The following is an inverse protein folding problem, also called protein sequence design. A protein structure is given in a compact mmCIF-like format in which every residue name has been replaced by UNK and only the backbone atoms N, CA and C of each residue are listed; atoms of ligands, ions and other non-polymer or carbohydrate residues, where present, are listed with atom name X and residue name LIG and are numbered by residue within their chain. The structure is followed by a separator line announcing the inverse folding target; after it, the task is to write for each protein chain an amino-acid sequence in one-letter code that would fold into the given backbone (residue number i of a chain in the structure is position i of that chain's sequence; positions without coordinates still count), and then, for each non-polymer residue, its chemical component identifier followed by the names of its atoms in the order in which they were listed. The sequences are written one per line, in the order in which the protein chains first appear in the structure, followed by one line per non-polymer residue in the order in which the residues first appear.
data_IF_978149778823
#
_entry.id   IF_978149778823
#
_cell.length_a   1.000
_cell.length_b   1.000
_cell.length_c   1.000
_cell.angle_alpha   90.00
_cell.angle_beta   90.00
_cell.angle_gamma   90.00
#
_symmetry.space_group_name_H-M   'P 1'
#
loop_
_entity.id
_entity.type
_entity.pdbx_description
1 polymer ?
#
# COMPACT_ATOMS: atom_id res chain seq x y z
N UNK A 1 -1.43 -11.86 -3.56
CA UNK A 1 -2.00 -11.54 -3.70
C UNK A 1 -2.24 -11.90 -5.29
N UNK A 2 -3.46 -12.38 -6.19
CA UNK A 2 -3.45 -12.62 -6.92
C UNK A 2 -4.00 -11.38 -8.05
N UNK A 3 -4.84 -10.74 -7.46
CA UNK A 3 -5.17 -9.24 -8.49
C UNK A 3 -5.28 -8.42 -7.54
N UNK A 4 -4.36 -7.03 -7.53
CA UNK A 4 -4.21 -6.13 -6.43
C UNK A 4 -5.38 -5.19 -6.67
N UNK A 5 -5.97 -5.17 -7.67
CA UNK A 5 -6.98 -4.33 -7.25
C UNK A 5 -8.31 -4.57 -6.68
N UNK A 6 -8.48 -6.15 -7.03
CA UNK A 6 -9.45 -6.35 -6.11
C UNK A 6 -9.00 -6.51 -4.39
N UNK A 7 -8.15 -6.87 -4.49
CA UNK A 7 -7.35 -6.83 -3.19
C UNK A 7 -7.29 -5.42 -2.15
N UNK A 8 -7.39 -3.99 -2.97
CA UNK A 8 -7.39 -3.06 -2.55
C UNK A 8 -9.08 -2.61 -2.14
N UNK A 9 -9.29 -2.74 -3.28
CA UNK A 9 -11.23 -2.61 -3.22
C UNK A 9 -11.50 -3.32 -1.74
N UNK A 10 -11.25 -4.29 -1.39
CA UNK A 10 -11.29 -4.70 0.01
C UNK A 10 -10.65 -4.57 1.31
N UNK A 11 -9.40 -3.97 1.10
CA UNK A 11 -8.68 -3.12 2.09
C UNK A 11 -9.17 -2.25 2.84
N UNK A 12 -9.03 -2.45 4.27
CA UNK A 12 -9.40 -1.03 5.29
C UNK A 12 -8.01 -0.72 5.65
N UNK A 13 -8.00 0.47 5.44
CA UNK A 13 -7.00 1.54 5.99
C UNK A 13 -7.62 2.02 7.31
N UNK A 14 -6.39 2.96 7.89
CA UNK A 14 -6.85 3.76 8.85
C UNK A 14 -7.80 5.00 8.77
N UNK A 15 -8.70 4.89 9.33
CA UNK A 15 -9.38 6.51 9.13
C UNK A 15 -8.95 7.39 9.14
N UNK A 16 -9.11 8.24 8.19
CA UNK A 16 -8.04 9.69 8.39
C UNK A 16 -9.01 10.58 7.88
N UNK A 17 -8.57 12.18 8.75
CA UNK A 17 -10.07 13.44 7.76
C UNK A 17 -9.47 14.03 6.95
N UNK A 18 -8.39 13.74 6.63
CA UNK A 18 -7.74 13.82 5.15
C UNK A 18 -7.54 12.59 3.89
N UNK A 19 -8.38 13.15 2.74
CA UNK A 19 -8.02 12.06 1.80
C UNK A 19 -6.73 11.88 1.41
N UNK A 20 -5.89 11.26 1.08
CA UNK A 20 -4.23 10.86 0.57
C UNK A 20 -4.60 9.79 -0.83
N UNK A 21 -3.86 10.69 -1.75
CA UNK A 21 -3.85 10.16 -3.05
C UNK A 21 -2.51 9.63 -2.75
N UNK A 22 -2.13 8.19 -3.40
CA UNK A 22 -0.75 7.82 -3.46
C UNK A 22 -0.74 7.00 -5.01
N UNK A 23 0.24 6.85 -5.59
CA UNK A 23 0.67 6.61 -6.90
C UNK A 23 0.99 5.11 -6.83
N UNK A 24 0.99 4.10 -6.76
CA UNK A 24 1.56 2.65 -6.64
C UNK A 24 2.35 1.75 -7.28
N UNK A 25 3.18 2.26 -8.48
CA UNK A 25 4.04 1.84 -9.35
C UNK A 25 4.44 0.18 -9.05
N UNK A 26 3.90 -0.72 -9.19
CA UNK A 26 4.47 -2.33 -8.25
C UNK A 26 4.40 -3.37 -9.81
N UNK A 27 5.44 -3.39 -8.83
CA UNK A 27 6.37 -4.60 -10.15
C UNK A 27 5.94 -6.02 -9.98
N UNK A 28 5.25 -6.78 -10.48
CA UNK A 28 4.94 -8.39 -10.56
C UNK A 28 5.95 -9.06 -11.80
N UNK A 29 6.65 -9.74 -11.09
CA UNK A 29 7.45 -10.68 -12.25
C UNK A 29 6.47 -11.89 -13.04
N UNK A 30 5.43 -11.96 -11.70
CA UNK A 30 4.71 -13.54 -12.37
C UNK A 30 3.43 -13.07 -12.45
N UNK A 31 2.84 -12.55 -11.91
CA UNK A 31 1.56 -12.15 -12.28
C UNK A 31 1.63 -10.48 -13.60
N UNK A 32 0.97 -10.34 -14.47
CA UNK A 32 1.52 -9.13 -15.90
C UNK A 32 0.32 -8.39 -15.41
N UNK A 33 -0.89 -8.52 -14.69
CA UNK A 33 -1.72 -7.76 -14.72
C UNK A 33 -1.80 -6.83 -13.50
N UNK A 34 -0.76 -7.33 -12.36
CA UNK A 34 -0.23 -6.75 -11.18
C UNK A 34 0.86 -5.55 -11.35
N UNK A 35 1.17 -5.57 -12.51
CA UNK A 35 2.68 -5.44 -13.08
C UNK A 35 2.41 -3.90 -13.60
N UNK A 36 2.11 -2.97 -12.70
CA UNK A 36 1.09 -1.75 -13.24
C UNK A 36 1.63 -0.44 -12.48
N UNK A 37 1.24 0.90 -12.60
CA UNK A 37 0.94 2.06 -11.58
C UNK A 37 -0.77 2.33 -11.67
N UNK A 38 -0.67 2.06 -9.97
CA UNK A 38 -2.39 2.66 -10.28
C UNK A 38 -1.77 3.79 -8.93
N UNK A 39 -3.19 4.66 -8.65
CA UNK A 39 -3.32 5.71 -8.18
C UNK A 39 -4.57 5.12 -6.82
N UNK A 40 -3.94 5.02 -5.65
CA UNK A 40 -5.11 5.01 -4.84
C UNK A 40 -5.24 5.92 -4.11
N UNK A 41 -6.20 6.04 -3.82
CA UNK A 41 -7.34 7.21 -2.81
C UNK A 41 -7.23 6.22 -1.60
N UNK A 42 -6.64 6.65 -0.18
CA UNK A 42 -6.94 6.25 1.06
C UNK A 42 -8.27 7.41 1.25
N UNK A 43 -9.33 7.33 1.83
CA UNK A 43 -10.45 8.08 2.16
C UNK A 43 -11.15 7.31 3.03
N UNK A 44 -11.67 7.53 4.25
CA UNK A 44 -12.59 6.95 4.84
C UNK A 44 -12.32 5.63 5.77
N UNK A 45 -11.08 4.99 6.14
CA UNK A 45 -11.04 4.29 6.27
C UNK A 45 -10.95 3.09 4.98
N UNK A 46 -10.59 3.79 3.97
CA UNK A 46 -11.17 2.40 2.52
C UNK A 46 -10.01 2.93 1.46
N UNK A 47 -9.94 2.10 0.76
CA UNK A 47 -9.02 2.55 -0.53
C UNK A 47 -9.94 2.34 -2.29
N UNK A 48 -9.48 3.76 -2.59
CA UNK A 48 -10.45 3.69 -3.98
C UNK A 48 -9.20 3.32 -4.97
N UNK A 49 -9.68 3.15 -6.40
CA UNK A 49 -8.64 3.55 -7.50
C UNK A 49 -8.87 4.44 -8.25
N UNK A 50 -8.53 5.28 -8.52
CA UNK A 50 -8.91 6.92 -9.17
C UNK A 50 -8.03 7.34 -10.28
N UNK A 51 -8.37 8.13 -10.65
CA UNK A 51 -7.16 8.88 -11.88
C UNK A 51 -6.96 9.98 -11.39
N UNK A 52 -7.23 10.46 -10.20
CA UNK A 52 -7.10 11.60 -9.65
C UNK A 52 -5.70 11.51 -9.58
N UNK A 53 -4.88 13.25 -9.56
CA UNK A 53 -3.57 13.31 -9.23
C UNK A 53 -3.29 13.03 -8.09
N UNK A 54 -2.46 11.97 -7.81
CA UNK A 54 -1.43 11.72 -6.69
C UNK A 54 -0.56 12.56 -6.37
N UNK A 55 -0.54 12.61 -5.10
CA UNK A 55 0.58 13.52 -4.10
C UNK A 55 1.78 12.77 -3.94
N UNK A 56 1.59 11.73 -4.04
CA UNK A 56 3.48 11.01 -3.82
C UNK A 56 3.40 9.82 -4.79
N UNK A 57 4.34 9.29 -5.23
CA UNK A 57 4.88 8.45 -5.73
C UNK A 57 5.44 7.17 -5.53
N UNK A 58 5.25 5.83 -5.29
CA UNK A 58 5.82 5.11 -4.41
C UNK A 58 6.37 3.97 -5.27
N UNK A 59 7.35 3.42 -5.39
CA UNK A 59 8.10 2.32 -6.14
C UNK A 59 8.16 0.86 -5.71
N UNK A 60 7.60 0.01 -5.59
CA UNK A 60 8.14 -1.15 -4.83
C UNK A 60 7.53 -2.55 -5.71
N UNK A 61 8.22 -3.63 -5.38
CA UNK A 61 7.21 -4.98 -5.87
C UNK A 61 6.25 -5.39 -5.62
N UNK A 62 5.47 -6.44 -5.88
CA UNK A 62 4.31 -7.24 -5.19
C UNK A 62 4.28 -7.67 -3.84
N UNK A 63 5.84 -8.22 -3.64
CA UNK A 63 6.04 -9.41 -2.25
C UNK A 63 6.22 -7.89 -1.36
N UNK A 64 6.98 -7.06 -1.55
CA UNK A 64 6.51 -5.83 -0.26
C UNK A 64 5.65 -5.23 -0.35
N UNK A 65 4.62 -4.87 -0.74
CA UNK A 65 2.87 -4.33 -0.90
C UNK A 65 2.32 -5.50 -0.52
N UNK A 66 2.80 -6.76 -0.62
CA UNK A 66 2.24 -8.11 0.41
C UNK A 66 2.09 -7.31 1.70
N UNK A 67 3.49 -7.51 2.24
CA UNK A 67 4.16 -7.40 3.61
C UNK A 67 3.73 -6.24 3.82
N UNK A 68 3.16 -4.99 3.55
CA UNK A 68 2.97 -3.64 4.08
C UNK A 68 0.98 -3.92 4.41
N UNK A 69 0.70 -4.50 3.49
CA UNK A 69 -0.97 -4.73 3.54
C UNK A 69 -1.73 -5.69 3.87
N UNK A 70 -0.61 -6.89 5.13
CA UNK A 70 -0.89 -7.30 5.93
C UNK A 70 -0.29 -6.87 7.14
N UNK A 71 0.51 -5.83 7.14
CA UNK A 71 0.88 -5.38 8.16
C UNK A 71 2.36 -5.83 8.99
N UNK A 72 2.75 -6.71 8.21
CA UNK A 72 4.35 -7.49 9.04
C UNK A 72 5.19 -6.59 9.10
N UNK A 73 5.43 -5.51 8.22
CA UNK A 73 6.39 -4.62 8.27
C UNK A 73 5.84 -3.36 7.58
N UNK A 74 6.35 -2.36 8.60
CA UNK A 74 5.86 -1.10 8.12
C UNK A 74 6.37 -0.57 6.59
N UNK A 75 5.94 0.77 6.25
CA UNK A 75 6.63 1.32 4.94
C UNK A 75 8.19 1.86 4.90
N UNK A 76 8.36 2.39 6.71
CA UNK A 76 9.34 3.08 7.12
C UNK A 76 10.74 1.81 6.94
N UNK A 77 10.10 0.50 7.25
CA UNK A 77 10.83 -0.34 7.67
C UNK A 77 11.04 -0.85 6.40
N UNK A 78 10.14 -0.98 4.89
CA UNK A 78 11.35 -1.20 4.33
C UNK A 78 11.66 -0.35 3.16
N UNK A 79 11.07 0.83 3.27
CA UNK A 79 12.63 2.17 2.84
C UNK A 79 14.13 1.22 3.39
N UNK A 80 13.76 1.43 4.94
CA UNK A 80 15.44 1.21 5.44
C UNK A 80 16.18 0.09 4.53
N UNK A 81 15.46 -1.05 4.07
CA UNK A 81 16.25 -2.35 3.74
C UNK A 81 16.04 -1.94 2.34
N UNK A 82 15.55 -0.38 1.65
CA UNK A 82 15.81 -0.56 0.23
C UNK A 82 15.34 -1.32 -0.45
N UNK A 83 13.60 -1.91 0.19
CA UNK A 83 12.82 -2.40 -0.75
C UNK A 83 11.62 -1.70 -1.68
N UNK A 84 11.43 -0.45 -0.45
CA UNK A 84 10.49 0.76 -1.36
C UNK A 84 11.27 2.19 -1.90
N UNK A 85 11.22 2.41 -3.28
CA UNK A 85 11.82 3.46 -3.56
C UNK A 85 10.79 4.84 -3.74
N UNK A 86 10.89 5.48 -2.90
CA UNK A 86 10.34 6.66 -2.98
C UNK A 86 10.71 7.93 -1.80
N UNK A 87 10.06 8.98 -1.61
CA UNK A 87 10.87 10.32 -0.60
C UNK A 87 10.44 9.90 0.50
N UNK A 88 11.33 10.19 2.01
CA UNK A 88 10.49 9.83 3.32
C UNK A 88 9.29 10.10 3.31
N UNK A 89 9.06 11.25 2.89
CA UNK A 89 7.53 12.02 3.19
C UNK A 89 6.54 11.21 2.33
N UNK A 90 6.59 10.76 1.36
CA UNK A 90 5.35 9.57 1.01
C UNK A 90 6.23 8.13 1.84
N UNK A 91 6.79 7.63 2.08
CA UNK A 91 6.83 6.57 2.99
C UNK A 91 6.17 6.84 4.65
N UNK A 92 6.27 7.89 5.19
CA UNK A 92 5.75 8.67 6.25
C UNK A 92 4.18 8.62 6.21
N UNK A 93 3.72 9.02 4.51
CA UNK A 93 2.24 9.15 4.47
C UNK A 93 1.99 7.81 4.69
N UNK A 94 2.46 6.68 3.83
CA UNK A 94 1.75 5.85 3.38
C UNK A 94 1.98 4.88 4.66
N UNK A 95 2.60 5.00 5.39
CA UNK A 95 2.97 4.76 7.11
C UNK A 95 1.51 5.20 7.98
N UNK A 96 0.91 5.88 7.92
CA UNK A 96 0.15 7.24 8.63
C UNK A 96 -1.35 6.25 8.21
N UNK A 97 -1.60 5.85 7.04
CA UNK A 97 -2.84 5.37 6.22
C UNK A 97 -3.27 3.74 6.33
N UNK A 98 -1.54 2.56 6.56
CA UNK A 98 -1.69 1.62 6.53
C UNK A 98 -2.40 1.84 8.21
N UNK A 99 -2.95 0.10 7.89
CA UNK A 99 -2.85 -0.81 9.14
C UNK A 99 -2.04 -1.44 10.07
N UNK A 100 -1.35 -1.22 10.40
CA UNK A 100 -0.10 -2.26 11.02
C UNK A 100 -0.36 -3.43 12.54
N UNK A 101 -1.50 -3.04 12.60
CA UNK A 101 -2.16 -4.18 13.87
C UNK A 101 -2.10 -5.82 12.89
N UNK A 102 -2.12 -6.38 13.69
CA UNK A 102 -1.85 -7.97 12.99
C UNK A 102 -2.89 -8.61 14.41
N UNK A 103 -4.14 -8.41 14.71
CA UNK A 103 -4.50 -8.61 15.93
C UNK A 103 -4.97 -10.37 15.59
N UNK A 104 -5.13 -10.49 14.15
CA UNK A 104 -6.24 -11.88 14.21
C UNK A 104 -5.06 -12.56 13.51
N UNK A 105 -3.90 -12.25 13.24
CA UNK A 105 -3.31 -13.59 12.61
C UNK A 105 -2.99 -14.13 13.34
N UNK A 106 -2.29 -13.68 14.51
CA UNK A 106 -1.51 -14.61 15.79
C UNK A 106 -2.95 -15.63 15.98
N UNK A 107 -4.19 -14.99 16.23
CA UNK A 107 -5.34 -16.28 16.18
C UNK A 107 -5.57 -17.63 15.43
N UNK A 108 -5.10 -17.36 13.39
CA UNK A 108 -5.26 -18.54 13.06
C UNK A 108 -4.03 -19.24 13.43
N UNK A 109 -2.88 -19.09 14.20
CA UNK A 109 -1.90 -19.55 13.71
C UNK A 109 -1.75 -20.58 14.96
#
# INVERSE_FOLDING_TARGET
IIDIDKFLLQYSCKPSEKDVCIELDIHDDFLSWNNKSINVLFSKGRCFITEQKAEYHIKLDIASLTTLLIGYKSAMQLWKLERIDAPRAAVETLDNVLMHEIPYISDYI
#
